data_IF_529908213774
#
_entry.id   IF_529908213774
#
_cell.length_a   1.000
_cell.length_b   1.000
_cell.length_c   1.000
_cell.angle_alpha   90.00
_cell.angle_beta   90.00
_cell.angle_gamma   90.00
#
_symmetry.space_group_name_H-M   'P 1'
#
loop_
_entity.id
_entity.type
_entity.pdbx_description
1 polymer ?
#
# COMPACT_ATOMS: atom_id res chain seq x y z
N UNK A 1 -23.05 10.56 -15.64
CA UNK A 1 -23.09 10.72 -14.67
C UNK A 1 -21.85 11.39 -13.92
N UNK A 2 -21.46 12.36 -13.39
CA UNK A 2 -20.45 12.95 -13.09
C UNK A 2 -19.80 12.20 -11.55
N UNK A 3 -18.79 11.65 -11.00
CA UNK A 3 -18.92 10.99 -10.13
C UNK A 3 -17.33 11.87 -9.14
N UNK A 4 -17.71 12.29 -7.59
CA UNK A 4 -17.02 13.23 -7.38
C UNK A 4 -16.82 12.36 -5.52
N UNK A 5 -15.70 12.36 -5.48
CA UNK A 5 -14.94 11.75 -3.80
C UNK A 5 -13.89 12.41 -2.99
N UNK A 6 -14.03 12.74 -1.86
CA UNK A 6 -13.35 13.51 -1.19
C UNK A 6 -12.17 12.88 -0.37
N UNK A 7 -10.83 13.06 -0.42
CA UNK A 7 -10.08 11.97 0.86
C UNK A 7 -9.28 13.50 0.96
N UNK A 8 -8.94 13.14 2.70
CA UNK A 8 -8.02 14.06 3.15
C UNK A 8 -6.79 13.36 3.65
N UNK A 9 -5.53 14.00 3.33
CA UNK A 9 -4.38 13.53 3.35
C UNK A 9 -3.54 14.09 4.06
N UNK A 10 -2.22 13.84 5.13
CA UNK A 10 -1.42 14.93 5.89
C UNK A 10 -0.94 15.92 4.44
N UNK A 11 -0.57 17.22 5.35
CA UNK A 11 -0.18 18.24 4.48
C UNK A 11 1.09 18.21 4.25
N UNK A 12 2.01 17.67 4.77
CA UNK A 12 3.46 17.65 4.40
C UNK A 12 3.49 16.42 3.06
N UNK A 13 2.61 15.72 2.99
CA UNK A 13 2.07 14.68 1.69
C UNK A 13 1.56 15.58 0.32
N UNK A 14 0.81 16.63 0.41
CA UNK A 14 0.59 17.36 -0.70
C UNK A 14 1.20 17.50 -1.70
N UNK A 15 2.39 18.06 -1.30
CA UNK A 15 4.04 18.48 -2.21
C UNK A 15 4.07 17.59 -2.73
N UNK A 16 4.33 16.02 -2.40
CA UNK A 16 4.59 14.96 -3.10
C UNK A 16 3.62 14.30 -4.06
N UNK A 17 1.82 14.34 -3.57
CA UNK A 17 1.53 13.99 -4.33
C UNK A 17 0.96 15.37 -5.55
N UNK A 18 1.42 16.63 -5.68
CA UNK A 18 1.45 16.98 -6.50
C UNK A 18 2.72 17.17 -7.27
N UNK A 19 4.09 16.69 -6.98
CA UNK A 19 5.48 16.60 -7.48
C UNK A 19 5.66 17.64 -8.34
N UNK A 20 6.99 17.81 -8.40
CA UNK A 20 7.90 18.43 -9.09
C UNK A 20 6.91 18.81 -10.70
N UNK A 21 6.78 20.38 -10.64
CA UNK A 21 6.18 21.02 -11.69
C UNK A 21 4.55 20.06 -11.64
N UNK A 22 4.07 19.40 -10.92
CA UNK A 22 2.84 18.94 -11.04
C UNK A 22 2.75 17.59 -11.81
N UNK A 23 3.86 17.33 -11.90
CA UNK A 23 3.85 15.96 -12.91
C UNK A 23 3.48 14.38 -11.99
N UNK A 24 3.60 14.32 -11.07
CA UNK A 24 2.76 13.25 -10.16
C UNK A 24 1.20 13.63 -10.07
N UNK A 25 0.51 14.91 -10.12
CA UNK A 25 -0.63 15.02 -10.35
C UNK A 25 -1.67 14.56 -11.58
N UNK A 26 -0.60 15.23 -12.73
CA UNK A 26 -0.99 14.85 -13.98
C UNK A 26 -1.18 13.69 -14.95
N UNK A 27 0.27 12.99 -13.84
CA UNK A 27 0.21 11.73 -14.14
C UNK A 27 -0.88 10.62 -14.11
N UNK A 28 -1.26 10.76 -12.29
CA UNK A 28 -2.53 9.58 -12.17
C UNK A 28 -3.80 10.61 -13.03
N UNK A 29 -3.87 11.74 -12.95
CA UNK A 29 -5.12 12.35 -13.63
C UNK A 29 -4.79 11.54 -15.21
N UNK A 30 -4.06 11.41 -15.61
CA UNK A 30 -4.25 10.88 -17.19
C UNK A 30 -4.12 9.21 -17.27
N UNK A 31 -3.48 8.57 -16.47
CA UNK A 31 -3.58 7.29 -16.02
C UNK A 31 -5.09 7.25 -15.69
N UNK A 32 -5.98 7.01 -14.59
CA UNK A 32 -7.39 6.65 -14.40
C UNK A 32 -8.39 7.81 -14.70
N UNK A 33 -8.22 8.62 -15.78
CA UNK A 33 -9.25 9.43 -16.66
C UNK A 33 -10.41 9.72 -15.36
N UNK A 34 -9.58 10.81 -14.31
CA UNK A 34 -9.82 11.65 -13.23
C UNK A 34 -9.13 12.93 -13.13
N UNK A 35 -10.17 14.06 -12.52
CA UNK A 35 -9.50 15.30 -12.01
C UNK A 35 -8.99 15.40 -10.40
N UNK A 36 -7.81 15.66 -10.40
CA UNK A 36 -7.79 16.08 -8.86
C UNK A 36 -7.66 17.41 -8.62
N UNK A 37 -8.54 17.87 -7.82
CA UNK A 37 -8.64 19.40 -7.24
C UNK A 37 -7.94 19.22 -5.84
N UNK A 38 -6.77 19.88 -5.16
CA UNK A 38 -6.45 19.75 -4.27
C UNK A 38 -5.99 21.09 -3.42
N UNK A 39 -6.93 20.66 -2.37
CA UNK A 39 -6.41 22.24 -1.16
C UNK A 39 -5.13 21.80 -0.41
N UNK A 40 -3.93 22.75 -0.49
CA UNK A 40 -2.58 22.64 0.19
C UNK A 40 -3.06 22.84 1.35
N UNK A 41 -3.75 24.34 1.96
CA UNK A 41 -3.89 24.29 2.89
C UNK A 41 -4.62 23.36 3.90
N UNK A 42 -5.47 22.61 3.41
CA UNK A 42 -6.50 21.38 4.76
C UNK A 42 -5.96 19.97 4.28
N UNK A 43 -5.30 19.97 3.07
CA UNK A 43 -4.67 18.63 2.76
C UNK A 43 -6.02 17.40 2.06
N UNK A 44 -7.00 18.60 1.80
CA UNK A 44 -7.93 18.29 1.17
C UNK A 44 -7.98 17.52 -0.63
N UNK A 45 -7.93 16.74 -1.01
CA UNK A 45 -8.40 15.81 -2.20
C UNK A 45 -9.46 15.55 -2.57
N UNK A 46 -10.02 16.27 -3.94
CA UNK A 46 -11.18 16.14 -4.35
C UNK A 46 -10.66 15.11 -6.06
N UNK A 47 -11.42 13.88 -5.94
CA UNK A 47 -11.13 13.14 -7.23
C UNK A 47 -12.58 13.28 -8.20
N UNK A 48 -12.70 13.80 -9.44
CA UNK A 48 -13.70 14.02 -9.85
C UNK A 48 -13.18 12.97 -11.20
N UNK A 49 -14.63 13.03 -11.66
CA UNK A 49 -14.74 12.31 -13.28
C UNK A 49 -15.98 11.60 -13.76
N UNK A 50 -15.75 11.64 -15.05
CA UNK A 50 -17.14 11.22 -16.02
C UNK A 50 -16.73 9.75 -15.62
N UNK A 51 -17.86 9.02 -15.57
CA UNK A 51 -18.34 7.58 -15.80
C UNK A 51 -18.49 7.18 -17.57
N UNK A 52 -18.60 7.99 -18.27
CA UNK A 52 -18.63 7.81 -19.56
C UNK A 52 -17.38 7.39 -20.40
N UNK A 53 -16.09 7.58 -19.52
CA UNK A 53 -14.77 7.45 -19.94
C UNK A 53 -14.47 6.03 -19.68
N UNK A 54 -14.22 4.84 -20.83
CA UNK A 54 -13.65 3.58 -20.38
C UNK A 54 -12.68 3.40 -19.86
N UNK A 55 -11.72 4.74 -19.79
CA UNK A 55 -10.13 4.39 -18.70
C UNK A 55 -10.54 4.93 -17.23
N UNK A 56 -11.68 5.33 -16.67
CA UNK A 56 -12.56 6.00 -15.45
C UNK A 56 -12.70 5.00 -14.25
N UNK A 57 -11.15 5.15 -13.76
CA UNK A 57 -10.83 4.54 -12.53
C UNK A 57 -10.97 5.03 -11.26
N UNK A 58 -11.90 5.94 -10.36
CA UNK A 58 -11.88 6.48 -9.74
C UNK A 58 -11.16 5.89 -8.30
N UNK A 59 -11.52 4.91 -8.52
CA UNK A 59 -11.42 4.07 -7.11
C UNK A 59 -9.41 3.56 -6.73
N UNK A 60 -9.20 3.25 -8.21
CA UNK A 60 -7.63 3.49 -8.07
C UNK A 60 -6.70 4.41 -8.12
N UNK A 61 -7.81 5.90 -8.77
CA UNK A 61 -7.29 6.97 -8.20
C UNK A 61 -7.35 7.37 -6.89
N UNK A 62 -8.16 7.15 -6.23
CA UNK A 62 -8.44 7.06 -4.75
C UNK A 62 -7.47 6.53 -4.05
N UNK A 63 -6.97 4.93 -4.26
CA UNK A 63 -6.31 4.03 -3.38
C UNK A 63 -4.65 4.83 -3.53
N UNK A 64 -4.47 5.24 -5.19
CA UNK A 64 -2.91 5.61 -5.35
C UNK A 64 -2.92 7.41 -4.66
N UNK A 65 -3.57 8.22 -4.33
CA UNK A 65 -4.00 9.31 -3.00
C UNK A 65 -3.69 8.88 -1.73
N UNK A 66 -4.80 7.96 -1.76
CA UNK A 66 -4.28 7.36 -0.36
C UNK A 66 -2.99 6.55 0.34
N UNK A 67 -2.24 5.87 -0.87
CA UNK A 67 -1.24 4.89 -0.87
C UNK A 67 0.34 6.11 -0.49
N UNK A 68 0.40 7.45 -1.55
CA UNK A 68 0.70 8.73 -1.15
C UNK A 68 0.73 9.16 -0.08
N UNK A 69 -0.08 9.67 0.70
CA UNK A 69 -0.66 10.12 2.04
C UNK A 69 -0.50 9.26 3.09
N UNK A 70 -0.31 7.69 2.88
CA UNK A 70 0.58 7.16 3.88
C UNK A 70 1.89 6.70 3.52
N UNK A 71 2.80 7.26 2.43
CA UNK A 71 4.25 7.40 2.90
C UNK A 71 4.56 6.56 1.88
N UNK A 72 4.25 6.06 0.86
CA UNK A 72 4.12 5.79 -0.67
C UNK A 72 5.13 6.59 -1.22
N UNK A 73 6.24 6.31 -2.09
CA UNK A 73 6.58 7.28 -3.07
C UNK A 73 5.66 7.09 -4.25
N UNK A 74 5.65 8.09 -5.35
CA UNK A 74 4.72 8.29 -6.25
C UNK A 74 4.84 7.15 -7.21
N UNK A 75 5.67 6.71 -7.45
CA UNK A 75 6.43 5.44 -8.07
C UNK A 75 5.59 3.80 -7.78
N UNK A 76 5.81 3.56 -5.93
CA UNK A 76 5.46 2.63 -5.50
C UNK A 76 3.74 2.59 -5.98
N UNK A 77 3.46 4.08 -5.24
CA UNK A 77 1.78 3.98 -5.63
C UNK A 77 1.41 3.75 -6.89
N UNK A 78 2.01 4.39 -8.04
CA UNK A 78 1.56 3.79 -9.39
C UNK A 78 1.54 2.03 -9.64
N UNK A 79 1.93 1.69 -9.06
CA UNK A 79 2.08 0.06 -9.12
C UNK A 79 0.75 -0.15 -8.75
N UNK A 80 -0.24 0.34 -8.08
CA UNK A 80 -1.80 0.05 -7.87
C UNK A 80 -2.17 0.15 -9.24
N UNK A 81 -1.75 0.63 -10.36
CA UNK A 81 -2.59 0.41 -11.67
C UNK A 81 -2.15 -0.80 -12.40
N UNK A 82 -1.38 -1.57 -11.66
CA UNK A 82 -0.85 -2.84 -12.66
C UNK A 82 -1.08 -4.18 -11.89
N UNK A 83 -1.58 -5.06 -12.53
CA UNK A 83 -2.55 -6.43 -12.22
C UNK A 83 -3.57 -6.02 -10.93
N UNK A 84 -3.23 -7.33 -10.02
CA UNK A 84 -4.54 -7.22 -9.22
C UNK A 84 -3.91 -6.35 -7.42
N UNK A 85 -3.45 -5.30 -7.96
CA UNK A 85 -2.18 -4.67 -7.06
C UNK A 85 -3.65 -3.81 -6.05
N UNK A 86 -3.79 -3.81 -4.89
CA UNK A 86 -4.16 -3.19 -4.13
C UNK A 86 -3.31 -2.42 -3.15
N UNK A 87 -4.26 -1.14 -2.18
CA UNK A 87 -3.84 -1.01 -0.94
C UNK A 87 -4.39 -1.37 0.77
N UNK A 88 -3.33 -2.00 1.17
CA UNK A 88 -3.96 -2.59 2.47
C UNK A 88 -3.66 -1.60 3.47
N UNK A 89 -4.35 -0.77 4.36
CA UNK A 89 -3.88 0.16 5.40
C UNK A 89 -3.91 -0.02 6.77
N UNK A 90 -3.02 -0.57 8.36
CA UNK A 90 -3.32 -1.37 9.19
C UNK A 90 -2.82 -0.25 10.25
N UNK A 91 -3.85 0.07 11.30
CA UNK A 91 -3.89 1.48 12.47
C UNK A 91 -3.00 0.53 13.43
N UNK A 92 -1.98 1.12 13.83
CA UNK A 92 -0.84 0.69 15.10
C UNK A 92 -2.03 1.31 16.22
N UNK A 93 -2.72 2.04 16.23
CA UNK A 93 -3.98 2.08 17.57
C UNK A 93 -4.98 0.16 17.95
N UNK A 94 -4.87 0.22 16.77
CA UNK A 94 -5.32 -1.24 16.78
C UNK A 94 -4.50 -2.55 17.97
N UNK A 95 -3.21 -2.26 17.27
CA UNK A 95 -2.08 -3.35 18.20
C UNK A 95 -1.11 -2.60 19.06
N UNK A 96 -2.36 -1.57 20.28
CA UNK A 96 -1.79 -0.87 21.17
C UNK A 96 -1.37 -0.04 21.23
N UNK A 97 -0.73 1.02 20.18
CA UNK A 97 -0.52 1.88 20.10
C UNK A 97 -1.19 3.24 20.44
N UNK A 98 -1.38 3.44 21.72
CA UNK A 98 -2.14 4.27 22.45
C UNK A 98 -1.92 5.70 22.85
N UNK A 99 -0.06 5.46 23.24
CA UNK A 99 0.43 6.74 23.01
C UNK A 99 1.87 7.06 22.37
N UNK A 100 2.37 8.22 22.44
CA UNK A 100 3.43 8.08 21.19
C UNK A 100 4.69 7.24 21.26
N UNK A 101 5.26 6.85 22.54
CA UNK A 101 6.20 5.79 22.74
C UNK A 101 5.77 4.55 21.97
N UNK A 102 4.74 4.10 22.54
CA UNK A 102 3.95 2.94 22.41
C UNK A 102 4.09 2.58 20.61
N UNK A 103 3.60 3.60 20.09
CA UNK A 103 3.63 3.95 18.65
C UNK A 103 5.07 3.60 17.37
N UNK A 104 5.90 4.94 18.67
CA UNK A 104 7.63 4.94 17.90
C UNK A 104 8.24 3.32 18.51
N UNK A 105 8.35 2.25 19.40
CA UNK A 105 7.81 1.18 20.04
C UNK A 105 7.50 0.12 18.75
N UNK A 106 6.26 0.33 17.98
CA UNK A 106 6.07 -0.59 17.27
C UNK A 106 6.42 -0.59 16.38
N UNK A 107 6.60 0.77 15.88
CA UNK A 107 7.38 0.90 14.47
C UNK A 107 8.94 1.10 14.54
N UNK A 108 9.62 0.75 15.34
CA UNK A 108 10.75 0.77 15.31
C UNK A 108 10.91 -1.09 15.05
N UNK A 109 9.86 -1.63 15.68
CA UNK A 109 10.26 -3.44 15.47
C UNK A 109 9.60 -3.69 14.16
N UNK A 110 8.79 -2.92 13.41
CA UNK A 110 8.54 -2.91 12.07
C UNK A 110 9.36 -2.79 11.16
N UNK A 111 9.97 -1.53 11.56
CA UNK A 111 11.28 -0.90 10.64
C UNK A 111 12.56 -1.72 11.06
N UNK A 112 12.62 -2.02 12.03
CA UNK A 112 13.78 -2.55 12.41
C UNK A 112 15.35 -2.18 12.11
N UNK A 113 16.82 -2.36 12.48
CA UNK A 113 17.78 -1.62 12.26
C UNK A 113 17.85 -1.15 10.85
N UNK A 114 18.37 0.15 10.51
CA UNK A 114 18.45 0.97 9.65
C UNK A 114 17.45 0.34 8.69
N UNK A 115 16.15 0.29 8.99
CA UNK A 115 15.28 -0.12 8.05
C UNK A 115 14.88 -1.94 7.33
N UNK A 116 16.05 -2.40 8.06
CA UNK A 116 17.01 -3.96 7.42
C UNK A 116 15.53 -4.72 7.27
N UNK A 117 14.58 -4.59 8.56
CA UNK A 117 13.67 -5.61 8.99
C UNK A 117 12.19 -5.48 7.67
N UNK A 118 12.10 -4.03 7.44
CA UNK A 118 10.93 -3.70 6.96
C UNK A 118 11.72 -4.30 5.11
N UNK A 119 12.92 -4.20 5.03
CA UNK A 119 12.96 -4.35 3.83
C UNK A 119 13.40 -6.20 3.61
N UNK A 120 13.41 -6.88 4.58
CA UNK A 120 13.48 -8.17 4.20
C UNK A 120 12.02 -8.67 3.95
N UNK A 121 11.09 -8.22 4.80
CA UNK A 121 9.32 -8.09 4.52
C UNK A 121 9.28 -8.21 3.52
N UNK A 122 9.46 -6.70 2.89
CA UNK A 122 9.27 -6.53 1.34
C UNK A 122 9.70 -7.54 0.69
N UNK A 123 11.11 -7.95 0.25
CA UNK A 123 11.48 -8.57 -0.69
C UNK A 123 11.25 -10.14 -0.42
N UNK A 124 10.92 -11.11 1.15
CA UNK A 124 10.14 -12.30 0.72
C UNK A 124 8.59 -12.51 0.24
N UNK A 125 7.84 -11.05 1.10
CA UNK A 125 6.48 -10.67 0.66
C UNK A 125 6.18 -10.69 -0.80
N UNK A 126 6.97 -9.72 -2.05
CA UNK A 126 7.13 -9.40 -3.22
C UNK A 126 6.46 -8.00 -2.72
N UNK A 127 6.14 -7.53 -1.78
CA UNK A 127 5.04 -6.62 -1.36
C UNK A 127 5.68 -4.99 -0.70
N UNK A 128 5.23 -4.11 -0.91
CA UNK A 128 6.19 -2.53 -1.03
C UNK A 128 5.14 -2.35 0.77
N UNK A 129 6.12 -1.72 1.38
CA UNK A 129 5.69 -1.72 2.57
C UNK A 129 6.23 0.16 3.34
N UNK A 130 5.53 0.40 3.93
CA UNK A 130 5.53 1.90 4.42
C UNK A 130 5.23 2.35 6.18
N UNK A 131 6.04 2.45 6.67
CA UNK A 131 5.36 3.31 7.95
C UNK A 131 5.28 4.25 8.41
N UNK A 132 4.36 4.94 7.86
CA UNK A 132 4.01 6.74 7.99
C UNK A 132 3.11 6.69 9.39
N UNK A 133 3.17 8.36 10.04
CA UNK A 133 2.67 8.58 11.43
C UNK A 133 2.11 7.50 12.20
N UNK A 134 0.74 7.45 12.05
CA UNK A 134 0.03 5.63 13.01
C UNK A 134 -0.26 4.88 12.12
N UNK A 135 0.53 4.54 11.07
CA UNK A 135 -0.29 3.50 10.19
C UNK A 135 0.80 2.84 9.59
N UNK A 136 0.55 1.41 8.97
CA UNK A 136 1.25 0.69 8.33
C UNK A 136 1.08 0.41 6.94
N UNK A 137 1.04 0.32 5.80
CA UNK A 137 0.56 0.31 4.49
C UNK A 137 1.22 -0.47 3.85
N UNK A 138 0.66 -1.17 2.95
CA UNK A 138 1.07 -2.34 2.00
C UNK A 138 0.28 -2.21 1.01
N UNK A 139 1.30 -2.52 -0.36
CA UNK A 139 0.71 -2.70 -1.78
C UNK A 139 1.25 -3.91 -2.02
N UNK A 140 0.71 -4.60 -2.98
CA UNK A 140 0.47 -5.92 -3.52
C UNK A 140 -0.44 -6.50 -4.04
N UNK A 141 -0.09 -7.51 -5.08
CA UNK A 141 -1.38 -8.93 -5.02
C UNK A 141 -1.69 -9.55 -4.29
N UNK A 142 -3.27 -9.78 -3.71
CA UNK A 142 -3.64 -10.28 -2.84
C UNK A 142 -2.66 -11.64 -2.14
N UNK A 143 -2.11 -12.29 -3.10
CA UNK A 143 -1.12 -13.28 -2.67
C UNK A 143 0.17 -12.76 -1.71
N UNK A 144 0.39 -11.77 -2.04
CA UNK A 144 1.83 -10.76 -1.63
C UNK A 144 1.41 -10.14 -0.34
N UNK A 145 0.21 -9.21 -0.20
CA UNK A 145 -0.86 -8.74 0.77
C UNK A 145 -0.83 -9.70 1.76
N UNK A 146 -1.81 -10.98 1.83
CA UNK A 146 -1.53 -11.99 2.88
C UNK A 146 -0.04 -12.22 3.76
N UNK A 147 0.50 -12.61 2.87
CA UNK A 147 2.28 -13.06 3.48
C UNK A 147 2.61 -11.54 4.26
N UNK A 148 2.84 -10.41 3.88
CA UNK A 148 3.24 -9.36 3.97
C UNK A 148 2.43 -9.22 5.20
N UNK A 149 1.04 -8.68 5.41
CA UNK A 149 0.14 -8.48 6.73
C UNK A 149 0.30 -9.28 7.49
N UNK A 150 0.04 -10.96 7.57
CA UNK A 150 0.30 -11.99 8.52
C UNK A 150 1.88 -12.04 9.01
N UNK A 151 3.01 -10.83 8.23
CA UNK A 151 4.09 -11.53 8.83
C UNK A 151 3.96 -9.82 9.62
N UNK A 152 3.35 -8.95 9.06
CA UNK A 152 3.20 -7.44 10.25
C UNK A 152 2.70 -7.99 11.19
N UNK A 153 1.23 -8.40 11.29
CA UNK A 153 0.47 -8.63 12.49
C UNK A 153 1.22 -9.76 13.33
N UNK A 154 1.54 -10.61 12.91
CA UNK A 154 3.09 -11.40 13.97
C UNK A 154 3.49 -10.83 14.76
N UNK A 155 4.70 -9.98 13.86
CA UNK A 155 5.42 -9.11 14.95
C UNK A 155 4.81 -7.93 15.61
N UNK A 156 3.57 -7.81 15.40
CA UNK A 156 2.95 -6.87 16.36
C UNK A 156 1.95 -7.70 17.24
N UNK A 157 2.07 -8.80 17.27
CA UNK A 157 1.66 -9.96 18.10
C UNK A 157 2.69 -10.17 19.27
N UNK A 158 4.21 -9.78 18.92
CA UNK A 158 5.44 -10.23 19.58
C UNK A 158 6.46 -11.24 19.63
N UNK A 159 6.05 -11.68 18.08
CA UNK A 159 7.08 -12.92 17.46
C UNK A 159 8.21 -11.73 16.47
N UNK A 160 8.95 -13.22 17.18
CA UNK A 160 10.79 -13.02 16.60
C UNK A 160 10.56 -13.04 15.33
N UNK A 161 11.76 -12.07 15.17
CA UNK A 161 11.55 -11.52 13.22
C UNK A 161 11.82 -12.78 12.49
N UNK A 162 12.95 -13.11 12.93
CA UNK A 162 13.53 -14.74 12.26
C UNK A 162 12.50 -15.74 11.96
N UNK A 163 11.70 -16.09 13.10
CA UNK A 163 10.49 -16.54 12.06
C UNK A 163 9.31 -16.13 11.57
N UNK A 164 8.97 -14.95 11.83
CA UNK A 164 8.36 -14.15 10.80
C UNK A 164 8.92 -14.59 9.22
N UNK A 165 10.25 -14.36 8.88
CA UNK A 165 10.89 -14.38 8.03
C UNK A 165 10.55 -16.03 7.23
N UNK A 166 11.01 -16.95 8.11
CA UNK A 166 10.49 -18.08 8.25
C UNK A 166 9.39 -18.82 7.79
N UNK A 167 8.36 -18.20 8.01
CA UNK A 167 6.67 -18.26 8.01
C UNK A 167 6.58 -17.19 6.47
N UNK A 168 7.18 -16.27 6.08
CA UNK A 168 7.10 -15.73 4.90
C UNK A 168 7.28 -16.77 3.42
N UNK A 169 8.66 -16.93 3.65
CA UNK A 169 9.24 -18.22 2.93
C UNK A 169 8.64 -19.75 2.82
N UNK A 170 8.16 -20.35 3.89
CA UNK A 170 7.36 -21.09 3.78
C UNK A 170 5.74 -20.72 3.23
N UNK A 171 5.04 -19.32 3.63
CA UNK A 171 3.75 -19.30 2.62
C UNK A 171 4.29 -19.23 1.17
N UNK A 172 5.27 -18.75 0.69
CA UNK A 172 5.54 -18.03 -0.47
C UNK A 172 5.81 -19.85 -1.32
N UNK A 173 6.25 -20.95 -1.25
CA UNK A 173 6.73 -21.74 -1.45
C UNK A 173 5.59 -22.50 -1.19
N UNK A 174 4.47 -22.84 -0.46
CA UNK A 174 2.69 -23.23 -0.86
C UNK A 174 2.36 -22.56 -1.54
N UNK A 175 2.29 -21.67 -1.86
CA UNK A 175 1.70 -20.26 -2.88
C UNK A 175 2.69 -21.21 -4.42
N UNK A 176 3.86 -21.07 -4.64
CA UNK A 176 4.32 -21.59 -5.50
C UNK A 176 3.97 -23.11 -6.20
N UNK A 177 4.00 -23.69 -5.47
CA UNK A 177 3.43 -25.21 -5.28
C UNK A 177 1.90 -25.37 -5.54
N UNK A 178 1.16 -24.84 -5.06
CA UNK A 178 -0.42 -24.51 -5.53
C UNK A 178 -0.98 -24.35 -7.20
N UNK A 179 0.04 -22.67 -7.16
CA UNK A 179 -0.11 -22.45 -8.77
C UNK A 179 0.61 -23.51 -9.33
N UNK A 180 1.87 -24.22 -9.21
CA UNK A 180 2.02 -25.74 -10.23
C UNK A 180 1.14 -26.57 -10.31
N UNK A 181 0.32 -26.99 -9.55
CA UNK A 181 -0.91 -28.26 -9.53
C UNK A 181 -1.93 -27.44 -10.04
N UNK A 182 -2.20 -26.44 -10.06
CA UNK A 182 -3.34 -26.18 -10.84
C UNK A 182 -2.97 -25.67 -12.62
N UNK A 183 -1.62 -25.65 -13.01
CA UNK A 183 -1.54 -25.52 -14.34
C UNK A 183 -1.18 -27.59 -14.85
N UNK A 184 -0.85 -28.35 -13.66
CA UNK A 184 -0.63 -29.74 -14.23
C UNK A 184 -2.24 -30.13 -14.54
N UNK A 185 -3.43 -29.97 -13.93
CA UNK A 185 -4.75 -30.06 -13.86
C UNK A 185 -5.59 -29.29 -15.14
N UNK A 186 -4.74 -28.39 -15.85
CA UNK A 186 -5.76 -27.98 -16.96
C UNK A 186 -5.10 -28.81 -18.39
N UNK A 187 -3.98 -29.45 -18.00
CA UNK A 187 -3.41 -30.12 -19.40
C UNK A 187 -3.95 -31.40 -19.42
N UNK A 188 -5.02 -31.56 -19.02
CA UNK A 188 -6.06 -33.00 -18.82
C UNK A 188 -6.97 -33.12 -19.81
N UNK A 189 -7.45 -31.77 -20.55
CA UNK A 189 -8.38 -31.85 -21.16
C UNK A 189 -8.18 -31.52 -23.11
#
# INVERSE_FOLDING_TARGET
MSFEKLIRIPEDRVGVLIGKSGKTKSKIEESCSVKLDIDSQNGEVRVSGKVADEKFQIFKAMEIVTAIGRGFSPEKAMRLLKGENTLHVISLREFGGKTPEQIERIKGRIIGDSGKARVNMENLSSADITVYGKTISVIGEPTQLKLAIDAIESLLGGSMHGYVYKKIEAGRRQEKFARLQLWENQDVF
#
